data_IF_751602865882
#
_entry.id   IF_751602865882
#
_cell.length_a   1.000
_cell.length_b   1.000
_cell.length_c   1.000
_cell.angle_alpha   90.00
_cell.angle_beta   90.00
_cell.angle_gamma   90.00
#
_symmetry.space_group_name_H-M   'P 1'
#
loop_
_entity.id
_entity.type
_entity.pdbx_description
1 polymer ?
#
# COMPACT_ATOMS: atom_id res chain seq x y z
N UNK A 1 19.64 -18.73 8.20
CA UNK A 1 19.39 -19.76 7.00
C UNK A 1 19.88 -19.14 5.75
N UNK A 2 19.74 -20.03 4.74
CA UNK A 2 20.26 -19.09 3.37
C UNK A 2 19.08 -17.92 3.14
N UNK A 3 19.67 -16.73 2.86
CA UNK A 3 19.13 -15.47 2.52
C UNK A 3 19.15 -15.35 1.13
N UNK A 4 18.45 -15.52 0.13
CA UNK A 4 18.34 -15.24 -1.22
C UNK A 4 19.04 -13.68 -1.25
N UNK A 5 19.64 -13.55 -2.51
CA UNK A 5 20.49 -12.27 -2.09
C UNK A 5 19.52 -10.91 -2.94
N UNK A 6 19.07 -10.25 -2.22
CA UNK A 6 18.61 -9.45 -2.42
C UNK A 6 20.29 -8.27 -2.57
N UNK A 7 20.35 -7.49 -3.31
CA UNK A 7 21.54 -7.12 -4.27
C UNK A 7 22.10 -5.70 -3.08
N UNK A 8 21.25 -5.08 -2.37
CA UNK A 8 22.07 -4.13 -1.33
C UNK A 8 22.81 -4.44 -0.47
N UNK A 9 23.77 -3.18 -0.02
CA UNK A 9 24.66 -3.70 0.86
C UNK A 9 24.02 -2.42 1.44
N UNK A 10 24.00 -3.08 2.92
CA UNK A 10 23.97 -2.86 4.28
C UNK A 10 24.60 -1.48 5.13
N UNK A 11 25.73 -1.23 4.50
CA UNK A 11 26.57 -0.25 5.54
C UNK A 11 26.17 0.80 6.07
N UNK A 12 25.37 1.12 4.88
CA UNK A 12 24.80 2.48 5.19
C UNK A 12 23.14 2.85 6.40
N UNK A 13 22.69 1.41 6.53
CA UNK A 13 22.35 1.29 7.84
C UNK A 13 23.08 1.62 9.12
N UNK A 14 22.27 2.34 10.20
CA UNK A 14 23.11 2.62 11.20
C UNK A 14 22.16 2.20 12.62
N UNK A 15 22.58 1.72 13.56
CA UNK A 15 21.23 0.84 14.26
C UNK A 15 22.03 1.62 15.73
N UNK A 16 21.29 1.61 17.20
CA UNK A 16 21.32 2.20 18.08
C UNK A 16 21.37 0.86 19.26
N UNK A 17 21.96 0.57 20.22
CA UNK A 17 21.94 -0.54 21.06
C UNK A 17 21.67 0.00 22.83
N UNK A 18 20.40 0.26 23.34
CA UNK A 18 19.98 0.78 24.66
C UNK A 18 19.97 -0.02 25.46
N UNK A 19 20.23 0.22 26.98
CA UNK A 19 20.13 -0.17 27.94
C UNK A 19 18.90 0.86 28.92
N UNK A 20 17.99 0.24 29.90
CA UNK A 20 17.64 1.18 30.75
C UNK A 20 18.20 0.98 31.47
N UNK A 21 18.15 2.60 33.12
CA UNK A 21 18.37 2.84 33.87
C UNK A 21 17.58 2.67 34.86
N UNK A 22 18.04 3.01 36.28
CA UNK A 22 17.50 2.53 37.63
C UNK A 22 16.20 3.57 37.67
N UNK A 23 15.80 4.24 36.95
CA UNK A 23 14.42 4.67 36.77
C UNK A 23 13.59 4.51 35.42
N UNK A 24 14.20 3.74 34.39
CA UNK A 24 12.83 3.04 33.57
C UNK A 24 13.43 3.94 31.98
N UNK A 25 14.15 4.52 32.15
CA UNK A 25 15.09 5.83 30.97
C UNK A 25 15.50 5.01 30.25
N UNK A 26 16.02 4.63 28.66
CA UNK A 26 16.87 4.34 28.00
C UNK A 26 18.27 5.08 27.61
N UNK A 27 19.16 4.48 27.72
CA UNK A 27 20.55 5.16 28.23
C UNK A 27 20.93 4.36 26.53
N UNK A 28 21.61 5.33 25.82
CA UNK A 28 22.20 4.83 24.33
C UNK A 28 23.82 4.25 25.39
N UNK A 29 23.63 2.58 24.85
CA UNK A 29 24.83 1.95 24.90
C UNK A 29 25.81 2.00 23.97
N UNK A 30 25.29 2.00 22.24
CA UNK A 30 26.76 2.25 21.33
C UNK A 30 25.53 2.09 19.93
N UNK A 31 26.52 2.86 19.13
CA UNK A 31 26.03 2.79 18.17
C UNK A 31 26.44 1.95 17.01
N UNK A 32 26.37 1.67 15.76
CA UNK A 32 26.56 0.47 14.90
C UNK A 32 26.20 0.64 13.47
N UNK A 33 26.64 -0.22 12.23
CA UNK A 33 26.36 -0.11 11.40
C UNK A 33 26.54 -1.86 10.75
N UNK A 34 25.80 -2.07 10.01
CA UNK A 34 25.34 -3.26 9.64
C UNK A 34 26.94 -3.51 8.65
N UNK A 35 26.94 -4.70 8.63
CA UNK A 35 28.00 -5.10 7.88
C UNK A 35 27.15 -5.70 6.60
N UNK A 36 27.89 -6.08 5.29
CA UNK A 36 27.26 -6.27 4.03
C UNK A 36 25.93 -7.52 3.87
N UNK A 37 26.21 -8.70 5.46
CA UNK A 37 25.82 -9.48 5.30
C UNK A 37 24.67 -9.36 6.37
N UNK A 38 24.20 -8.31 6.69
CA UNK A 38 23.46 -7.79 7.95
C UNK A 38 23.42 -7.82 9.21
N UNK A 39 24.73 -8.26 9.54
CA UNK A 39 25.33 -8.86 10.84
C UNK A 39 26.29 -7.04 11.60
N UNK A 40 26.06 -6.96 13.12
CA UNK A 40 26.84 -6.21 13.69
C UNK A 40 27.36 -7.10 15.29
N UNK A 41 28.31 -6.24 15.13
CA UNK A 41 29.10 -6.79 16.38
C UNK A 41 29.11 -6.14 17.51
N UNK A 42 28.77 -6.93 19.07
CA UNK A 42 28.71 -6.43 20.32
C UNK A 42 29.27 -6.87 20.79
N UNK A 43 30.72 -6.54 20.36
CA UNK A 43 31.95 -6.33 21.99
C UNK A 43 31.72 -6.16 22.87
N UNK A 44 32.24 -6.87 24.17
CA UNK A 44 32.22 -6.73 25.49
C UNK A 44 30.94 -5.74 26.31
N UNK A 45 29.98 -6.50 25.79
CA UNK A 45 28.34 -6.53 26.97
C UNK A 45 28.10 -7.43 27.73
N UNK A 46 27.57 -7.05 28.72
CA UNK A 46 27.02 -7.92 29.49
C UNK A 46 25.86 -8.68 29.32
N UNK A 47 25.88 -9.58 30.00
CA UNK A 47 24.55 -10.67 29.74
C UNK A 47 23.56 -10.14 30.67
N UNK A 48 22.08 -9.51 30.11
CA UNK A 48 21.07 -8.92 30.43
C UNK A 48 20.27 -8.72 29.17
N UNK A 49 19.15 -7.79 29.44
CA UNK A 49 18.05 -6.63 28.11
C UNK A 49 18.40 -5.32 27.80
N UNK A 50 18.26 -5.42 26.47
CA UNK A 50 18.91 -4.68 25.54
C UNK A 50 17.46 -4.25 24.82
N UNK A 51 17.50 -3.25 24.02
CA UNK A 51 16.30 -2.30 23.19
C UNK A 51 17.95 -2.08 22.06
N UNK A 52 17.18 -1.95 20.81
CA UNK A 52 17.77 -1.80 19.50
C UNK A 52 16.80 -0.77 18.73
N UNK A 53 17.15 0.30 17.83
CA UNK A 53 16.70 0.91 17.50
C UNK A 53 17.50 0.98 15.90
N UNK A 54 16.93 0.86 14.76
CA UNK A 54 17.48 1.28 13.56
C UNK A 54 17.17 2.57 13.34
N UNK A 55 18.38 3.47 13.44
CA UNK A 55 18.17 5.12 13.33
C UNK A 55 18.40 5.85 11.77
N UNK A 56 18.53 4.74 10.47
CA UNK A 56 18.50 4.90 9.58
C UNK A 56 18.72 3.55 8.70
N UNK A 57 17.34 4.06 7.35
CA UNK A 57 16.39 4.58 7.65
C UNK A 57 15.44 5.12 9.12
N UNK A 58 14.68 6.38 9.29
CA UNK A 58 14.18 6.31 10.39
C UNK A 58 12.58 6.32 10.47
N UNK A 59 12.16 5.68 9.48
CA UNK A 59 10.52 5.68 9.97
C UNK A 59 9.51 4.36 10.44
N UNK A 60 9.99 3.20 11.42
CA UNK A 60 9.88 3.07 12.27
C UNK A 60 11.05 2.94 13.51
N UNK A 61 11.22 3.67 14.69
CA UNK A 61 12.09 3.23 15.56
C UNK A 61 11.40 1.77 16.25
N UNK A 62 11.84 1.18 15.50
CA UNK A 62 11.55 -0.29 16.11
C UNK A 62 12.21 -1.02 17.03
N UNK A 63 11.51 -0.45 18.60
CA UNK A 63 12.43 -1.18 19.36
C UNK A 63 12.76 -2.58 19.52
N UNK A 64 13.40 -3.25 19.11
CA UNK A 64 13.56 -4.71 19.57
C UNK A 64 14.24 -4.80 20.79
N UNK A 65 13.11 -5.62 21.44
CA UNK A 65 13.72 -6.23 23.23
C UNK A 65 14.28 -7.50 22.77
N UNK A 66 16.02 -7.27 22.77
CA UNK A 66 17.10 -8.05 23.13
C UNK A 66 17.16 -8.94 24.42
N UNK A 67 17.55 -9.96 24.11
CA UNK A 67 17.90 -10.35 25.49
C UNK A 67 19.78 -10.87 24.84
N UNK A 68 20.81 -10.71 25.64
CA UNK A 68 22.08 -10.92 25.36
C UNK A 68 22.63 -11.97 26.23
N UNK A 69 22.77 -13.37 26.03
CA UNK A 69 23.93 -14.23 26.44
C UNK A 69 25.30 -13.68 26.77
N UNK A 70 25.74 -14.52 27.88
CA UNK A 70 27.07 -14.74 28.71
C UNK A 70 27.74 -14.79 27.06
N UNK A 71 28.59 -13.79 26.75
CA UNK A 71 29.59 -14.38 25.85
C UNK A 71 29.24 -13.85 24.36
N UNK A 72 28.21 -13.41 24.24
CA UNK A 72 26.89 -12.77 22.75
C UNK A 72 27.71 -11.44 21.90
N UNK A 73 28.98 -12.18 21.17
CA UNK A 73 29.86 -11.18 20.33
C UNK A 73 29.01 -10.97 19.08
N UNK A 74 28.03 -11.42 18.40
CA UNK A 74 27.46 -11.07 16.95
C UNK A 74 26.08 -11.20 17.28
N UNK A 75 24.90 -10.45 16.77
CA UNK A 75 24.46 -10.54 16.42
C UNK A 75 23.79 -10.40 14.83
N UNK A 76 22.55 -11.38 14.81
CA UNK A 76 21.99 -11.80 13.34
C UNK A 76 20.54 -11.35 13.74
N UNK A 77 20.00 -10.18 12.73
CA UNK A 77 18.90 -9.11 13.02
C UNK A 77 18.34 -9.29 11.91
N UNK A 78 17.07 -9.91 11.66
CA UNK A 78 16.39 -9.83 10.85
C UNK A 78 15.15 -8.51 10.33
N UNK A 79 15.50 -7.69 9.92
CA UNK A 79 15.29 -6.31 9.37
C UNK A 79 14.35 -6.49 8.74
N UNK A 80 12.43 -6.05 9.43
CA UNK A 80 11.82 -5.97 8.24
C UNK A 80 11.69 -5.21 6.78
N UNK A 81 11.70 -5.58 5.60
CA UNK A 81 11.69 -5.03 4.80
C UNK A 81 10.67 -4.81 3.68
N UNK A 82 10.44 -3.56 3.10
CA UNK A 82 9.11 -3.05 1.85
C UNK A 82 9.04 -4.28 0.93
N UNK A 83 8.10 -5.18 0.50
CA UNK A 83 8.04 -6.30 -0.28
C UNK A 83 7.75 -5.59 -1.67
N UNK A 84 8.58 -5.67 -2.86
CA UNK A 84 8.11 -5.34 -3.86
C UNK A 84 8.51 -6.39 -4.75
N UNK A 85 7.38 -6.01 -6.22
CA UNK A 85 7.63 -7.17 -7.33
C UNK A 85 9.52 -7.51 -7.70
N UNK A 86 9.90 -8.17 -8.22
CA UNK A 86 11.06 -8.68 -8.87
C UNK A 86 10.59 -7.85 -10.39
N UNK A 87 9.69 -7.99 -11.20
CA UNK A 87 9.60 -7.39 -12.27
C UNK A 87 8.85 -5.91 -11.84
N UNK A 88 9.63 -4.44 -11.68
CA UNK A 88 9.21 -3.26 -11.90
C UNK A 88 9.02 -2.76 -12.99
N UNK A 89 8.29 -2.30 -13.87
CA UNK A 89 7.88 -1.40 -14.79
C UNK A 89 7.52 -0.63 -14.74
N UNK A 90 7.13 -0.21 -13.80
CA UNK A 90 6.25 1.45 -13.37
C UNK A 90 6.66 2.02 -12.03
N UNK A 91 7.36 3.16 -11.81
CA UNK A 91 7.19 3.69 -10.76
C UNK A 91 7.04 5.15 -10.93
N UNK A 92 6.26 5.70 -10.35
CA UNK A 92 5.27 6.94 -9.96
C UNK A 92 5.70 7.92 -8.61
N UNK A 93 5.69 9.31 -9.16
CA UNK A 93 6.11 9.52 -7.51
C UNK A 93 5.19 10.68 -7.03
N UNK A 94 4.72 11.04 -6.00
CA UNK A 94 3.69 11.63 -5.49
C UNK A 94 3.85 11.93 -4.16
N UNK A 95 2.70 13.17 -4.27
CA UNK A 95 3.09 14.21 -3.08
C UNK A 95 2.33 15.45 -3.30
N UNK A 96 2.02 16.64 -2.06
CA UNK A 96 1.67 17.54 -2.66
C UNK A 96 1.49 18.50 -3.74
N UNK A 97 2.33 18.19 -4.60
CA UNK A 97 2.90 19.35 -5.34
C UNK A 97 1.95 18.69 -6.86
N UNK A 98 0.97 17.66 -6.90
CA UNK A 98 -0.11 17.51 -7.39
C UNK A 98 -1.56 16.79 -6.37
N UNK A 99 -1.43 17.79 -5.44
CA UNK A 99 -2.27 17.50 -4.40
C UNK A 99 -2.36 15.36 -3.44
N UNK A 100 -1.76 14.86 -3.53
CA UNK A 100 -1.66 13.81 -3.48
C UNK A 100 -2.55 12.56 -4.34
N UNK A 101 -2.78 13.22 -5.78
CA UNK A 101 -3.92 12.52 -6.26
C UNK A 101 -3.11 11.69 -7.40
N UNK A 102 -2.75 10.57 -6.97
CA UNK A 102 -2.50 9.15 -7.59
C UNK A 102 -2.93 9.35 -9.08
N UNK A 103 -3.68 10.20 -9.68
CA UNK A 103 -4.30 10.16 -11.13
C UNK A 103 -3.08 11.06 -11.89
N UNK A 104 -2.09 12.24 -11.13
CA UNK A 104 -1.71 13.20 -11.20
C UNK A 104 -0.06 12.62 -10.71
N UNK A 105 0.03 12.03 -10.61
CA UNK A 105 1.26 11.42 -9.77
C UNK A 105 2.60 11.04 -11.14
N UNK A 106 4.05 11.93 -11.14
CA UNK A 106 4.81 11.85 -11.72
C UNK A 106 5.50 10.60 -12.28
N UNK A 107 5.15 10.34 -13.98
CA UNK A 107 6.34 8.74 -13.81
C UNK A 107 7.43 9.02 -13.82
N UNK A 108 8.16 7.77 -13.62
CA UNK A 108 9.77 8.36 -13.37
C UNK A 108 10.21 7.07 -14.74
N UNK A 109 11.53 7.51 -14.86
CA UNK A 109 11.97 6.55 -15.81
C UNK A 109 13.73 5.64 -15.14
N UNK A 110 13.67 4.49 -15.87
CA UNK A 110 14.94 3.78 -15.82
C UNK A 110 15.84 3.95 -17.09
N UNK A 111 15.60 4.74 -18.20
CA UNK A 111 15.98 4.83 -19.50
C UNK A 111 17.85 4.20 -19.47
N UNK A 112 18.64 4.04 -18.50
CA UNK A 112 19.69 3.01 -18.45
C UNK A 112 19.86 1.99 -18.33
N UNK A 113 18.85 1.60 -17.41
CA UNK A 113 18.54 0.30 -16.87
C UNK A 113 19.21 -0.14 -15.56
N UNK A 114 19.96 0.98 -15.46
CA UNK A 114 20.84 0.78 -14.02
C UNK A 114 19.96 -0.15 -12.46
N UNK A 115 18.57 0.65 -12.79
CA UNK A 115 17.75 -0.05 -11.79
C UNK A 115 17.23 1.55 -10.73
N UNK A 116 18.08 2.44 -11.10
CA UNK A 116 17.65 4.47 -10.58
C UNK A 116 16.48 4.65 -10.92
N UNK A 117 15.35 4.71 -10.73
CA UNK A 117 14.38 4.77 -11.49
C UNK A 117 14.20 6.64 -11.19
N UNK A 118 13.86 7.62 -11.84
CA UNK A 118 14.08 8.97 -11.76
C UNK A 118 13.58 9.78 -12.47
N UNK A 119 12.62 10.86 -12.17
CA UNK A 119 11.97 12.41 -12.87
C UNK A 119 12.72 13.66 -12.10
N UNK A 120 13.00 14.70 -12.64
CA UNK A 120 12.94 15.98 -12.57
C UNK A 120 11.90 16.93 -13.09
N UNK A 121 11.56 17.33 -12.05
CA UNK A 121 10.18 18.49 -11.73
C UNK A 121 10.82 19.32 -10.98
N UNK A 122 9.87 20.67 -11.63
CA UNK A 122 10.28 22.73 -10.62
C UNK A 122 9.27 22.19 -9.36
N UNK A 123 9.94 22.15 -8.58
CA UNK A 123 9.06 22.61 -7.68
C UNK A 123 9.12 24.03 -6.91
N UNK A 124 8.24 24.55 -5.97
CA UNK A 124 8.02 26.02 -5.41
C UNK A 124 9.16 25.83 -4.66
N UNK A 125 9.65 27.21 -3.70
CA UNK A 125 10.47 27.18 -2.37
C UNK A 125 9.13 26.89 -1.63
N UNK A 126 9.48 25.95 -0.42
CA UNK A 126 9.06 25.54 0.58
C UNK A 126 8.90 24.14 0.98
N UNK A 127 8.40 23.71 1.46
CA UNK A 127 8.44 22.20 1.96
C UNK A 127 7.56 21.31 1.13
N UNK A 128 8.21 20.13 1.05
CA UNK A 128 7.30 19.37 0.01
C UNK A 128 7.37 17.71 0.45
N UNK A 129 6.14 17.51 0.78
CA UNK A 129 6.31 15.76 1.04
C UNK A 129 5.72 15.12 0.01
N UNK A 130 6.36 13.86 0.11
CA UNK A 130 6.21 12.85 -1.00
C UNK A 130 6.45 11.58 -0.59
N UNK A 131 5.64 9.83 -1.59
CA UNK A 131 6.43 9.01 -2.10
C UNK A 131 6.32 8.72 -3.10
N UNK A 132 6.41 7.40 -3.11
CA UNK A 132 6.52 6.11 -4.44
C UNK A 132 5.43 5.37 -4.47
N UNK A 133 5.31 5.18 -5.74
CA UNK A 133 4.14 4.22 -6.41
C UNK A 133 4.94 3.31 -7.15
N UNK A 134 4.60 2.10 -7.02
CA UNK A 134 5.71 0.74 -7.43
C UNK A 134 4.59 -0.10 -8.49
N UNK A 135 4.01 0.02 -9.72
CA UNK A 135 3.86 -0.90 -10.11
C UNK A 135 2.00 -0.95 -9.76
N UNK A 136 1.68 0.17 -9.11
CA UNK A 136 0.30 0.47 -8.89
C UNK A 136 -0.32 -0.19 -7.87
N UNK A 137 0.88 -0.97 -6.96
CA UNK A 137 0.49 -1.00 -5.74
C UNK A 137 0.13 -0.48 -4.35
N UNK A 138 -1.31 -0.56 -3.64
CA UNK A 138 -1.69 0.27 -2.46
C UNK A 138 -0.73 0.42 -1.35
N UNK A 139 0.01 -0.06 -1.14
CA UNK A 139 1.52 0.58 -0.14
C UNK A 139 2.33 1.62 -1.27
N UNK A 140 2.51 2.62 -0.69
CA UNK A 140 3.21 3.66 -1.10
C UNK A 140 4.26 3.76 -0.53
N UNK A 141 5.52 3.69 -1.17
CA UNK A 141 7.14 3.90 -0.64
C UNK A 141 7.93 4.79 -0.38
N UNK A 142 8.71 5.15 0.53
CA UNK A 142 9.44 6.61 0.96
C UNK A 142 10.90 6.24 0.46
N UNK A 143 11.55 7.49 0.55
CA UNK A 143 12.78 7.53 -0.40
C UNK A 143 13.68 7.18 0.80
N UNK A 144 14.52 5.91 1.18
CA UNK A 144 15.09 5.73 1.93
C UNK A 144 16.69 6.39 2.27
N UNK A 145 16.66 7.12 1.17
CA UNK A 145 17.63 8.14 1.03
C UNK A 145 17.61 9.58 1.58
N UNK A 146 16.41 9.81 1.97
CA UNK A 146 15.76 11.47 2.04
C UNK A 146 16.49 11.79 3.25
N UNK A 147 16.55 12.88 3.64
CA UNK A 147 17.40 13.90 4.59
C UNK A 147 16.64 14.12 5.55
N UNK A 148 15.05 14.03 5.63
CA UNK A 148 13.71 14.26 6.48
C UNK A 148 12.09 13.67 6.05
N UNK A 149 11.79 13.57 7.21
CA UNK A 149 10.13 13.14 6.82
C UNK A 149 9.38 12.94 7.79
N UNK A 150 8.21 13.32 7.40
CA UNK A 150 7.53 13.28 8.87
C UNK A 150 5.75 12.54 8.89
N UNK A 151 5.33 12.57 9.74
CA UNK A 151 4.31 11.55 10.27
C UNK A 151 2.63 11.99 9.02
N UNK A 152 2.37 10.84 8.05
CA UNK A 152 1.47 11.17 7.36
C UNK A 152 0.30 11.44 7.53
N UNK A 153 -0.12 11.45 8.92
CA UNK A 153 -1.06 10.98 9.62
C UNK A 153 -1.34 9.72 9.82
N UNK A 154 -1.69 8.82 9.07
CA UNK A 154 -1.57 7.32 9.30
C UNK A 154 -0.63 6.93 9.68
N UNK A 155 0.39 7.19 10.72
CA UNK A 155 1.56 6.68 11.02
C UNK A 155 2.44 5.87 10.09
N UNK A 156 2.42 5.99 9.14
CA UNK A 156 3.53 5.97 8.27
C UNK A 156 4.37 7.73 8.04
N UNK A 157 5.22 6.99 7.47
CA UNK A 157 5.96 8.66 6.88
C UNK A 157 5.83 9.39 5.59
N UNK A 158 5.89 10.17 5.44
CA UNK A 158 6.05 10.68 4.09
C UNK A 158 7.59 10.95 4.13
N UNK A 159 8.44 11.09 3.00
CA UNK A 159 9.67 11.88 2.44
C UNK A 159 9.38 13.14 2.38
N UNK A 160 10.21 14.35 2.91
CA UNK A 160 9.95 15.62 2.82
C UNK A 160 11.51 16.07 1.80
N UNK A 161 11.38 17.01 0.92
CA UNK A 161 12.34 17.55 0.43
C UNK A 161 11.79 18.76 0.81
N UNK A 162 12.61 20.01 1.17
CA UNK A 162 12.96 21.46 2.01
C UNK A 162 13.53 22.29 0.93
N UNK A 163 12.98 23.52 -0.02
CA UNK A 163 13.57 24.62 -0.50
C UNK A 163 14.03 25.71 -0.15
N UNK A 164 14.80 26.59 -0.24
CA UNK A 164 14.88 27.48 0.02
C UNK A 164 14.42 28.97 -1.41
N UNK A 165 14.73 28.15 -2.21
CA UNK A 165 14.59 28.52 -3.67
C UNK A 165 13.61 27.77 -4.29
N UNK A 166 12.85 28.22 -5.30
CA UNK A 166 12.29 27.19 -6.48
C UNK A 166 12.97 26.90 -7.02
N UNK A 167 13.17 25.33 -7.36
CA UNK A 167 14.37 24.46 -8.48
C UNK A 167 13.70 23.36 -8.92
N UNK A 168 14.63 23.03 -9.88
CA UNK A 168 14.16 21.50 -10.35
C UNK A 168 14.65 20.71 -9.73
N UNK A 169 13.71 19.92 -8.69
CA UNK A 169 14.12 18.27 -8.03
C UNK A 169 14.41 17.22 -8.70
N UNK A 170 15.52 16.46 -8.82
CA UNK A 170 15.20 15.51 -8.99
C UNK A 170 15.12 14.40 -8.28
N UNK A 171 13.69 13.29 -8.08
CA UNK A 171 13.34 12.20 -7.53
C UNK A 171 14.26 10.97 -8.31
N UNK A 172 14.85 10.16 -7.04
CA UNK A 172 15.49 9.13 -7.55
C UNK A 172 14.74 7.58 -6.46
N UNK A 173 14.54 6.54 -7.45
CA UNK A 173 14.08 5.31 -6.29
C UNK A 173 15.33 4.39 -6.55
N UNK A 174 15.66 3.52 -6.13
CA UNK A 174 16.44 2.46 -6.09
C UNK A 174 15.93 1.33 -5.54
N UNK A 175 15.58 0.31 -6.41
CA UNK A 175 14.67 -1.15 -6.37
C UNK A 175 15.80 -1.92 -6.12
N UNK A 176 17.23 -2.00 -6.16
CA UNK A 176 17.87 -2.62 -5.52
C UNK A 176 18.05 -2.37 -4.03
N UNK A 177 17.60 -1.10 -3.60
CA UNK A 177 18.29 -0.82 -2.03
C UNK A 177 18.19 -1.57 -1.25
N UNK A 178 18.51 -2.33 -0.07
CA UNK A 178 18.43 -3.16 1.34
C UNK A 178 17.44 -3.23 1.45
N UNK A 179 16.63 -2.41 1.78
CA UNK A 179 15.36 -2.29 2.11
C UNK A 179 13.75 -2.64 1.84
N UNK A 180 14.65 -2.89 0.33
CA UNK A 180 13.55 -3.80 -0.79
C UNK A 180 13.87 -5.14 -0.46
N UNK A 181 12.86 -5.86 -0.61
CA UNK A 181 12.91 -6.78 -0.66
C UNK A 181 12.11 -7.58 -2.21
N UNK A 182 12.69 -7.60 -3.30
CA UNK A 182 12.28 -8.09 -4.58
C UNK A 182 11.40 -9.41 -4.01
N UNK A 183 10.32 -10.04 -4.02
CA UNK A 183 9.81 -10.87 -4.30
C UNK A 183 9.29 -11.43 -5.86
N UNK A 184 9.19 -12.64 -6.55
CA UNK A 184 7.98 -13.20 -6.90
C UNK A 184 6.73 -12.87 -6.29
N UNK A 185 5.62 -12.39 -6.99
CA UNK A 185 4.00 -12.43 -6.68
C UNK A 185 4.14 -14.11 -6.78
N UNK A 186 3.09 -14.74 -6.41
CA UNK A 186 2.75 -16.03 -7.04
C UNK A 186 1.84 -16.15 -7.87
N UNK A 187 2.17 -15.80 -9.28
CA UNK A 187 1.25 -16.32 -10.24
C UNK A 187 0.73 -17.49 -10.53
N UNK A 188 -0.04 -17.87 -10.38
CA UNK A 188 -1.01 -18.80 -10.28
C UNK A 188 0.00 -19.72 -11.07
N UNK A 189 0.39 -21.25 -10.53
CA UNK A 189 1.39 -21.50 -10.52
C UNK A 189 1.31 -22.42 -12.47
N UNK A 190 1.61 -21.93 -13.50
CA UNK A 190 1.34 -22.37 -14.80
C UNK A 190 1.13 -23.61 -14.82
N UNK A 191 -0.93 -24.16 -15.09
CA UNK A 191 -1.09 -25.52 -15.00
C UNK A 191 -1.17 -25.55 -16.83
N UNK A 192 -1.06 -26.92 -17.37
CA UNK A 192 -0.99 -27.10 -18.35
C UNK A 192 -2.17 -26.59 -18.97
N UNK A 193 -3.09 -26.26 -18.75
CA UNK A 193 -4.23 -25.50 -19.48
C UNK A 193 -3.89 -24.24 -20.32
N UNK A 194 -4.72 -23.85 -20.80
CA UNK A 194 -4.04 -22.72 -21.93
C UNK A 194 -4.16 -20.99 -20.74
N UNK A 195 -3.80 -19.93 -21.91
CA UNK A 195 -3.28 -18.73 -20.78
C UNK A 195 -4.42 -18.14 -19.94
N UNK A 196 -4.14 -17.43 -19.16
CA UNK A 196 -4.70 -17.31 -17.92
C UNK A 196 -5.12 -15.32 -17.94
N UNK A 197 -6.13 -14.83 -17.16
CA UNK A 197 -6.53 -13.62 -16.62
C UNK A 197 -5.82 -13.64 -15.21
N UNK A 198 -5.90 -12.23 -14.90
CA UNK A 198 -5.82 -12.08 -12.92
C UNK A 198 -6.25 -10.40 -13.23
N UNK A 199 -6.50 -10.05 -12.03
CA UNK A 199 -6.08 -8.05 -11.83
C UNK A 199 -5.82 -8.24 -10.09
N UNK A 200 -5.45 -6.73 -9.92
CA UNK A 200 -5.11 -6.28 -8.68
C UNK A 200 -5.52 -5.08 -8.81
N UNK A 201 -6.33 -4.45 -7.39
CA UNK A 201 -6.67 -5.37 -6.30
C UNK A 201 -7.94 -6.47 -6.75
N UNK A 202 -7.64 -7.38 -5.92
CA UNK A 202 -8.16 -8.65 -6.56
C UNK A 202 -10.08 -8.10 -5.66
N UNK A 203 -10.32 -7.39 -4.49
CA UNK A 203 -11.37 -6.60 -4.55
C UNK A 203 -11.84 -5.49 -4.54
N UNK A 204 -11.56 -4.64 -5.74
CA UNK A 204 -11.36 -3.28 -6.09
C UNK A 204 -12.66 -2.37 -6.14
N UNK A 205 -12.26 -0.96 -4.72
CA UNK A 205 -13.42 -0.54 -4.90
C UNK A 205 -13.48 0.58 -5.68
N UNK A 206 -14.78 1.78 -5.79
CA UNK A 206 -14.78 2.93 -6.29
C UNK A 206 -13.62 3.47 -6.00
N UNK A 207 -12.74 4.73 -7.45
CA UNK A 207 -11.56 5.41 -7.26
C UNK A 207 -10.52 5.03 -7.03
N UNK A 208 -10.25 3.12 -6.77
CA UNK A 208 -9.09 2.31 -6.79
C UNK A 208 -8.64 2.24 -8.67
N UNK A 209 -7.90 2.28 -8.61
CA UNK A 209 -6.92 1.39 -10.06
C UNK A 209 -6.56 0.11 -9.96
N UNK A 210 -7.49 -0.86 -11.15
CA UNK A 210 -7.27 -1.93 -11.82
C UNK A 210 -6.47 -2.10 -12.56
N UNK A 211 -5.41 -3.06 -11.87
CA UNK A 211 -4.27 -3.52 -13.29
C UNK A 211 -4.71 -5.22 -13.41
N UNK A 212 -4.97 -5.12 -14.64
CA UNK A 212 -5.86 -6.07 -15.61
C UNK A 212 -4.18 -6.97 -15.90
N UNK A 213 -4.03 -8.50 -15.77
CA UNK A 213 -2.79 -9.09 -16.31
C UNK A 213 -3.48 -10.08 -17.85
N UNK A 214 -2.52 -10.44 -18.42
CA UNK A 214 -3.46 -11.34 -19.39
C UNK A 214 -2.03 -12.07 -19.81
N UNK A 215 -1.61 -13.47 -19.76
CA UNK A 215 -1.21 -14.20 -21.04
C UNK A 215 -1.92 -14.93 -21.85
N UNK A 216 -1.68 -14.50 -23.30
CA UNK A 216 -2.14 -15.49 -24.25
C UNK A 216 -1.48 -16.73 -24.95
N UNK A 217 -0.37 -17.49 -23.79
CA UNK A 217 -0.01 -18.75 -24.48
C UNK A 217 -1.59 -19.38 -24.76
N UNK A 218 -1.02 -20.52 -25.72
CA UNK A 218 -2.16 -21.40 -26.61
C UNK A 218 -3.67 -20.65 -26.67
N UNK A 219 -3.49 -19.31 -26.43
CA UNK A 219 -5.02 -18.56 -26.73
C UNK A 219 -4.83 -18.19 -28.27
N UNK A 220 -6.26 -17.43 -28.43
CA UNK A 220 -5.68 -16.58 -30.04
C UNK A 220 -5.15 -15.74 -29.94
N UNK A 221 -4.52 -15.12 -29.07
CA UNK A 221 -3.17 -13.85 -29.41
C UNK A 221 -1.84 -14.21 -29.03
N UNK A 222 -1.69 -15.75 -28.62
CA UNK A 222 -0.42 -16.22 -28.25
C UNK A 222 0.61 -15.16 -29.45
N UNK A 223 0.31 -15.37 -30.63
CA UNK A 223 1.19 -15.07 -31.79
C UNK A 223 1.38 -13.23 -31.63
N UNK A 224 1.06 -12.67 -30.87
CA UNK A 224 0.37 -11.25 -31.11
C UNK A 224 1.91 -10.02 -30.67
N UNK A 225 2.03 -8.55 -31.96
CA UNK A 225 3.11 -8.24 -31.52
C UNK A 225 2.49 -6.84 -30.59
N UNK A 226 1.49 -6.85 -30.78
CA UNK A 226 0.90 -5.70 -29.75
C UNK A 226 -1.10 -6.78 -28.88
N UNK A 227 -1.25 -6.50 -27.72
CA UNK A 227 -2.22 -6.34 -27.42
C UNK A 227 -2.93 -5.12 -26.52
N UNK A 228 -4.26 -5.20 -26.97
CA UNK A 228 -5.05 -4.17 -25.98
C UNK A 228 -5.98 -4.36 -25.40
N UNK A 229 -6.65 -3.53 -24.38
CA UNK A 229 -7.03 -4.06 -23.22
C UNK A 229 -8.96 -3.48 -24.16
N UNK A 230 -9.78 -4.04 -24.59
CA UNK A 230 -11.08 -3.38 -24.93
C UNK A 230 -11.55 -3.81 -23.65
N UNK A 231 -12.26 -2.52 -23.39
CA UNK A 231 -13.02 -2.19 -21.52
C UNK A 231 -14.35 -1.57 -21.68
N UNK A 232 -14.68 -1.64 -20.83
CA UNK A 232 -15.82 -0.42 -20.49
C UNK A 232 -16.42 -0.90 -18.96
N UNK A 233 -16.91 -0.17 -18.30
CA UNK A 233 -17.77 -0.18 -17.04
C UNK A 233 -18.82 0.53 -17.09
N UNK A 234 -19.96 -0.83 -16.14
CA UNK A 234 -21.11 -1.29 -15.69
C UNK A 234 -22.21 -1.02 -17.25
N UNK A 235 -21.70 -2.97 -17.72
CA UNK A 235 -22.34 -3.02 -18.80
C UNK A 235 -21.99 -2.40 -20.07
N UNK A 236 -20.45 -2.45 -20.32
CA UNK A 236 -20.10 -2.01 -21.57
C UNK A 236 -20.46 -0.41 -21.49
N UNK A 237 -20.20 0.64 -20.37
CA UNK A 237 -20.37 1.96 -20.45
C UNK A 237 -19.14 2.54 -21.13
N UNK A 238 -18.77 4.10 -21.72
CA UNK A 238 -17.55 4.79 -21.81
C UNK A 238 -17.15 5.07 -20.50
N UNK A 239 -16.29 4.79 -19.29
CA UNK A 239 -15.93 5.71 -18.26
C UNK A 239 -15.59 6.76 -18.55
N UNK A 240 -15.80 7.48 -17.73
CA UNK A 240 -15.73 9.24 -16.97
C UNK A 240 -14.52 9.49 -17.10
N UNK A 241 -13.42 8.25 -16.99
CA UNK A 241 -11.60 8.00 -16.62
C UNK A 241 -11.57 7.15 -17.93
N UNK A 242 -10.83 8.05 -18.12
CA UNK A 242 -9.86 7.47 -19.77
C UNK A 242 -8.15 7.70 -19.60
N UNK A 243 -7.77 6.30 -19.56
CA UNK A 243 -6.04 6.43 -19.06
C UNK A 243 -5.41 6.89 -19.98
N UNK A 244 -4.24 7.94 -19.96
CA UNK A 244 -3.66 8.39 -21.34
C UNK A 244 -2.85 6.96 -22.02
N UNK A 245 -2.71 7.72 -23.23
CA UNK A 245 -2.58 6.63 -24.69
C UNK A 245 -4.17 5.59 -24.67
N UNK A 246 -5.03 5.65 -23.89
CA UNK A 246 -6.10 4.79 -24.49
C UNK A 246 -7.24 5.93 -25.46
N UNK A 247 -8.25 5.17 -25.80
CA UNK A 247 -9.21 6.01 -26.89
C UNK A 247 -10.42 4.95 -26.58
N UNK A 248 -11.68 6.16 -26.98
CA UNK A 248 -12.70 5.75 -27.41
C UNK A 248 -12.99 4.66 -28.67
N UNK A 249 -13.74 3.48 -28.55
CA UNK A 249 -13.44 2.52 -29.84
C UNK A 249 -14.37 2.75 -30.51
N UNK A 250 -14.76 2.36 -31.69
CA UNK A 250 -15.56 3.23 -33.13
C UNK A 250 -17.01 2.47 -32.59
N UNK A 251 -17.44 1.75 -31.97
CA UNK A 251 -18.84 1.20 -31.20
C UNK A 251 -19.53 1.74 -30.06
N UNK A 252 -18.56 3.31 -29.75
CA UNK A 252 -19.39 4.40 -28.39
C UNK A 252 -19.43 3.87 -27.30
N UNK A 253 -19.45 2.37 -26.82
CA UNK A 253 -19.20 1.93 -25.95
C UNK A 253 -18.13 1.48 -25.11
N UNK A 254 -17.55 0.78 -25.57
CA UNK A 254 -16.12 0.83 -24.83
C UNK A 254 -14.82 1.93 -25.20
N UNK A 255 -13.70 1.42 -24.51
CA UNK A 255 -12.13 1.83 -24.40
C UNK A 255 -11.44 1.34 -25.12
N UNK A 256 -10.43 1.41 -26.09
CA UNK A 256 -9.17 0.51 -25.46
C UNK A 256 -7.91 1.21 -25.12
N UNK A 257 -7.29 0.68 -24.01
CA UNK A 257 -6.07 0.51 -23.82
C UNK A 257 -5.02 -0.03 -24.72
N UNK A 258 -3.48 0.38 -24.74
CA UNK A 258 -2.66 -0.31 -24.97
C UNK A 258 -2.14 -0.92 -23.93
N UNK A 259 -2.09 -2.12 -24.42
CA UNK A 259 -1.38 -3.01 -23.24
C UNK A 259 0.14 -3.08 -23.54
N UNK A 260 0.98 -3.39 -22.42
CA UNK A 260 2.92 -3.21 -22.16
C UNK A 260 2.77 -5.00 -21.99
N UNK A 261 3.93 -5.09 -22.23
CA UNK A 261 4.05 -6.59 -22.51
C UNK A 261 5.83 -6.82 -21.59
N UNK A 262 5.12 -7.24 -20.63
CA UNK A 262 6.50 -7.97 -19.23
C UNK A 262 7.55 -8.92 -19.75
N UNK A 263 8.67 -9.15 -19.46
CA UNK A 263 10.07 -9.75 -19.80
C UNK A 263 9.44 -11.46 -19.75
N UNK A 264 8.67 -12.17 -19.17
CA UNK A 264 7.68 -13.74 -19.39
C UNK A 264 7.55 -13.60 -20.38
N UNK A 265 6.51 -12.65 -20.80
CA UNK A 265 5.50 -12.72 -21.99
C UNK A 265 4.23 -12.35 -21.40
N UNK A 266 3.88 -11.76 -20.53
CA UNK A 266 2.39 -11.77 -19.62
C UNK A 266 2.58 -9.98 -20.12
N UNK A 267 1.07 -9.38 -20.35
CA UNK A 267 0.84 -8.38 -21.32
C UNK A 267 0.01 -7.33 -19.84
N UNK A 268 -0.09 -6.44 -19.30
CA UNK A 268 -0.72 -5.77 -18.60
C UNK A 268 -1.24 -4.87 -19.06
N UNK A 269 -2.55 -3.81 -18.38
CA UNK A 269 -3.06 -2.25 -18.45
C UNK A 269 -3.69 -2.38 -17.13
N UNK A 270 -4.02 -0.75 -17.23
CA UNK A 270 -4.83 -0.73 -16.19
C UNK A 270 -5.74 0.51 -16.39
N UNK A 271 -7.07 0.05 -15.74
CA UNK A 271 -8.08 0.57 -15.44
C UNK A 271 -8.70 1.65 -14.02
N UNK A 272 -8.89 2.71 -14.37
CA UNK A 272 -9.22 3.79 -13.39
C UNK A 272 -10.86 3.42 -13.26
N UNK A 273 -10.98 3.08 -12.20
CA UNK A 273 -12.74 3.91 -11.52
C UNK A 273 -12.72 4.62 -10.99
N UNK A 274 -14.32 5.06 -10.52
CA UNK A 274 -15.14 5.86 -10.31
C UNK A 274 -16.41 5.56 -9.02
N UNK A 275 -16.64 6.50 -8.44
CA UNK A 275 -17.38 5.94 -7.52
C UNK A 275 -18.88 5.22 -7.96
N UNK A 276 -18.90 5.76 -9.21
CA UNK A 276 -20.24 4.91 -9.99
C UNK A 276 -20.43 4.29 -10.49
N UNK A 277 -18.57 3.39 -10.88
CA UNK A 277 -17.99 2.45 -11.39
C UNK A 277 -18.57 0.97 -9.97
N UNK A 278 -19.59 -0.05 -10.64
CA UNK A 278 -20.08 -1.24 -10.02
C UNK A 278 -19.57 -2.21 -10.82
N UNK A 279 -18.93 -2.16 -11.67
CA UNK A 279 -18.31 -3.40 -12.40
C UNK A 279 -17.18 -2.88 -13.83
N UNK A 280 -15.88 -3.61 -14.23
CA UNK A 280 -15.27 -3.61 -15.15
C UNK A 280 -15.36 -4.49 -16.28
N UNK A 281 -16.48 -4.66 -17.36
CA UNK A 281 -16.55 -5.43 -18.08
C UNK A 281 -15.00 -5.52 -19.20
N UNK A 282 -14.64 -6.58 -19.78
CA UNK A 282 -13.48 -6.32 -20.78
C UNK A 282 -13.38 -7.85 -21.76
N UNK A 283 -11.92 -7.57 -22.74
CA UNK A 283 -11.90 -8.20 -23.68
C UNK A 283 -10.54 -8.07 -24.23
N UNK A 284 -9.83 -8.81 -24.95
CA UNK A 284 -8.43 -8.83 -25.36
C UNK A 284 -8.54 -8.60 -27.26
N UNK A 285 -7.75 -7.54 -27.89
CA UNK A 285 -7.78 -7.70 -28.84
C UNK A 285 -5.79 -7.64 -29.88
N UNK A 286 -5.45 -7.84 -30.45
CA UNK A 286 -4.81 -7.61 -31.25
C UNK A 286 -5.14 -6.35 -32.89
N UNK A 287 -6.36 -5.84 -32.63
CA UNK A 287 -6.93 -5.08 -33.46
C UNK A 287 -7.52 -6.10 -34.72
N UNK A 288 -7.54 -7.22 -35.03
CA UNK A 288 -8.25 -8.04 -35.75
C UNK A 288 -8.68 -9.60 -35.45
N UNK A 289 -7.73 -9.74 -34.46
CA UNK A 289 -8.24 -11.29 -33.43
C UNK A 289 -9.10 -10.79 -32.36
N UNK A 290 -9.34 -11.65 -31.53
CA UNK A 290 -10.52 -11.24 -30.34
C UNK A 290 -10.18 -12.19 -29.21
N UNK A 291 -9.51 -11.85 -28.50
CA UNK A 291 -10.44 -13.31 -27.26
C UNK A 291 -11.33 -12.46 -26.28
N UNK A 292 -12.66 -13.40 -26.81
CA UNK A 292 -14.08 -12.56 -26.30
C UNK A 292 -14.10 -13.77 -24.69
N UNK A 293 -13.08 -14.72 -23.90
CA UNK A 293 -13.16 -15.68 -23.62
C UNK A 293 -14.29 -16.52 -23.92
N UNK A 294 -14.04 -16.99 -24.98
CA UNK A 294 -15.06 -17.37 -25.96
C UNK A 294 -16.76 -17.55 -25.39
N UNK A 295 -16.71 -16.08 -25.49
CA UNK A 295 -17.92 -15.41 -25.93
C UNK A 295 -18.32 -15.06 -24.04
N UNK A 296 -18.01 -15.90 -23.16
CA UNK A 296 -18.38 -14.87 -21.73
C UNK A 296 -17.43 -13.85 -20.94
N UNK A 297 -17.04 -12.90 -22.05
CA UNK A 297 -15.99 -12.04 -21.36
C UNK A 297 -15.04 -12.02 -20.02
N UNK A 298 -14.84 -11.19 -19.41
CA UNK A 298 -14.41 -11.17 -18.09
C UNK A 298 -15.31 -10.00 -17.62
N UNK A 299 -15.43 -9.94 -16.28
CA UNK A 299 -15.76 -9.21 -15.77
C UNK A 299 -15.26 -9.03 -14.40
N UNK A 300 -14.65 -7.52 -13.69
CA UNK A 300 -14.12 -7.23 -12.33
C UNK A 300 -14.87 -6.89 -11.60
N UNK A 301 -15.93 -7.24 -10.50
CA UNK A 301 -16.80 -6.85 -9.63
C UNK A 301 -16.19 -5.25 -9.02
N UNK A 302 -16.50 -4.19 -8.92
CA UNK A 302 -16.32 -2.65 -8.34
C UNK A 302 -16.92 -2.81 -7.39
N UNK A 303 -16.82 -2.43 -5.72
CA UNK A 303 -17.56 -1.98 -4.52
C UNK A 303 -17.32 -0.94 -4.51
N UNK A 304 -18.69 -0.44 -5.31
CA UNK A 304 -19.36 0.37 -5.26
C UNK A 304 -19.70 1.73 -3.71
N UNK A 305 -19.30 2.34 -3.81
CA UNK A 305 -19.13 3.53 -2.94
C UNK A 305 -20.54 4.37 -2.80
N UNK A 306 -21.02 3.98 -3.84
CA UNK A 306 -22.99 4.82 -3.55
C UNK A 306 -23.98 4.00 -2.88
N UNK A 307 -24.74 3.84 -2.18
CA UNK A 307 -26.08 3.17 -2.12
C UNK A 307 -25.66 2.18 -1.00
N UNK A 308 -24.83 2.09 -0.38
CA UNK A 308 -23.67 1.34 0.64
C UNK A 308 -24.82 0.96 2.10
N UNK A 309 -24.60 -0.48 2.61
CA UNK A 309 -25.32 -0.52 3.54
C UNK A 309 -24.46 0.15 4.74
N UNK A 310 -24.53 1.32 5.01
CA UNK A 310 -24.07 2.06 6.30
C UNK A 310 -22.90 2.22 6.76
N UNK A 311 -22.13 0.64 6.61
CA UNK A 311 -20.94 0.18 6.98
C UNK A 311 -20.51 -0.84 6.15
N UNK A 312 -19.26 -0.78 5.62
CA UNK A 312 -18.48 -2.14 5.04
C UNK A 312 -17.21 -1.81 5.28
N UNK A 313 -16.95 -3.69 5.42
CA UNK A 313 -15.16 -3.63 5.13
C UNK A 313 -14.26 -4.17 4.34
N UNK A 314 -13.16 -4.14 4.16
CA UNK A 314 -12.56 -4.89 3.44
C UNK A 314 -11.32 -5.73 3.92
N UNK A 315 -10.75 -6.71 3.57
CA UNK A 315 -11.33 -7.64 2.96
C UNK A 315 -13.08 -8.15 3.53
N UNK A 316 -13.23 -8.81 2.62
CA UNK A 316 -14.66 -9.81 2.66
C UNK A 316 -14.20 -10.70 3.87
N UNK A 317 -13.17 -11.71 4.16
CA UNK A 317 -12.64 -12.15 4.89
C UNK A 317 -11.28 -12.12 5.94
N UNK A 318 -11.08 -11.15 5.96
CA UNK A 318 -10.12 -10.78 6.92
C UNK A 318 -9.37 -11.75 7.83
N UNK A 319 -8.13 -11.86 7.13
CA UNK A 319 -6.67 -13.01 8.16
C UNK A 319 -6.15 -12.48 9.16
N UNK A 320 -5.87 -13.07 10.45
CA UNK A 320 -5.29 -12.12 11.56
C UNK A 320 -3.89 -12.33 10.98
N UNK A 321 -3.48 -10.86 11.38
CA UNK A 321 -2.14 -10.27 11.15
C UNK A 321 -2.05 -9.10 9.91
N UNK A 322 -3.50 -9.12 8.99
CA UNK A 322 -3.86 -8.13 7.77
C UNK A 322 -4.13 -6.60 8.33
N UNK A 323 -4.22 -5.68 7.26
CA UNK A 323 -5.06 -4.45 7.79
C UNK A 323 -6.61 -4.51 7.42
N UNK A 324 -7.73 -3.97 7.67
CA UNK A 324 -8.72 -3.80 7.08
C UNK A 324 -9.29 -2.31 6.98
N UNK A 325 -9.71 -2.29 6.01
CA UNK A 325 -10.29 -1.34 5.67
C UNK A 325 -11.75 -0.58 6.03
N UNK A 326 -12.07 -0.18 7.17
CA UNK A 326 -13.76 0.30 7.12
C UNK A 326 -14.07 1.41 6.50
N UNK A 327 -14.94 1.42 6.03
CA UNK A 327 -15.89 2.50 5.37
C UNK A 327 -17.23 3.15 6.13
N UNK A 328 -17.81 4.21 5.89
CA UNK A 328 -19.06 4.44 6.64
C UNK A 328 -19.68 5.59 5.67
N UNK A 329 -20.51 5.40 5.93
CA UNK A 329 -21.39 6.15 4.87
C UNK A 329 -22.90 7.66 6.09
N UNK A 330 -22.13 8.39 6.59
CA UNK A 330 -23.34 8.79 7.29
C UNK A 330 -23.95 9.77 6.76
N UNK A 331 -24.95 9.18 5.46
CA UNK A 331 -26.32 9.96 5.21
C UNK A 331 -27.11 9.48 5.56
N UNK A 332 -28.25 10.04 5.62
CA UNK A 332 -29.38 9.48 6.65
C UNK A 332 -29.58 9.37 7.74
N UNK A 333 -28.21 9.85 8.80
CA UNK A 333 -27.56 9.15 9.71
C UNK A 333 -27.34 10.23 10.97
N UNK A 334 -26.87 9.53 11.84
CA UNK A 334 -26.71 10.80 13.42
C UNK A 334 -25.71 11.65 13.31
N UNK A 335 -24.60 11.20 12.28
CA UNK A 335 -23.07 11.92 12.00
C UNK A 335 -23.60 12.51 10.60
N UNK A 336 -24.52 12.41 10.03
CA UNK A 336 -24.88 13.25 8.42
C UNK A 336 -24.28 14.40 8.22
N UNK A 337 -24.00 15.31 9.54
CA UNK A 337 -23.69 17.02 9.47
C UNK A 337 -22.20 16.63 10.53
N UNK A 338 -21.50 15.71 10.17
CA UNK A 338 -20.29 16.02 11.13
C UNK A 338 -19.36 16.26 10.22
N UNK A 339 -18.43 17.04 11.44
CA UNK A 339 -17.12 18.02 10.45
C UNK A 339 -16.22 16.92 10.66
N UNK A 340 -16.10 16.34 11.77
CA UNK A 340 -15.32 14.76 11.64
C UNK A 340 -15.89 13.69 12.61
N UNK A 341 -15.48 12.62 11.67
CA UNK A 341 -16.22 11.19 12.21
C UNK A 341 -14.61 10.37 12.74
N UNK A 342 -14.98 10.13 13.85
CA UNK A 342 -13.79 8.95 14.67
C UNK A 342 -14.88 7.53 14.78
N UNK A 343 -14.18 6.93 14.60
CA UNK A 343 -13.81 5.15 14.63
C UNK A 343 -13.77 4.81 16.32
N UNK A 344 -14.40 4.35 16.63
CA UNK A 344 -14.01 3.97 17.82
C UNK A 344 -14.82 2.41 18.14
N UNK A 345 -13.48 1.63 18.06
CA UNK A 345 -12.81 0.43 17.83
C UNK A 345 -12.65 -0.32 18.95
N UNK A 346 -11.92 -1.57 19.03
CA UNK A 346 -11.23 -2.61 19.55
C UNK A 346 -11.25 -4.21 19.13
N UNK A 347 -10.45 -5.33 19.73
CA UNK A 347 -10.35 -6.62 19.19
C UNK A 347 -10.97 -7.41 20.01
N UNK A 348 -11.82 -8.32 19.78
CA UNK A 348 -11.75 -9.29 20.42
C UNK A 348 -12.71 -8.95 21.59
N UNK A 349 -14.33 -8.76 21.92
CA UNK A 349 -15.03 -8.08 22.41
C UNK A 349 -14.99 -7.17 23.10
N UNK A 350 -14.52 -5.87 22.45
CA UNK A 350 -13.95 -4.52 23.02
C UNK A 350 -12.98 -4.47 24.43
N UNK A 351 -11.73 -5.27 23.74
CA UNK A 351 -10.19 -4.95 24.24
C UNK A 351 -9.63 -3.99 23.20
N UNK A 352 -9.15 -3.17 24.35
CA UNK A 352 -7.67 -2.30 23.25
C UNK A 352 -6.80 -3.54 22.32
N UNK A 353 -6.76 -3.24 21.38
CA UNK A 353 -5.72 -3.91 20.37
C UNK A 353 -4.17 -3.35 20.83
N UNK A 354 -3.46 -4.93 20.57
CA UNK A 354 -2.12 -4.35 20.67
C UNK A 354 -1.26 -3.74 19.88
N UNK A 355 -1.74 -3.59 18.65
CA UNK A 355 -1.33 -2.30 17.74
C UNK A 355 -2.71 -1.48 17.23
N UNK A 356 -2.59 -0.28 17.06
CA UNK A 356 -3.58 0.60 16.58
C UNK A 356 -3.36 1.35 15.38
N UNK A 357 -4.02 1.82 14.40
CA UNK A 357 -3.98 2.99 13.58
C UNK A 357 -3.04 4.18 14.27
N UNK A 358 -2.06 4.75 13.71
CA UNK A 358 -1.72 5.99 14.18
C UNK A 358 -2.66 6.98 14.16
N UNK A 359 -2.07 7.86 14.94
CA UNK A 359 -3.25 9.21 15.40
C UNK A 359 -4.52 8.57 16.11
N UNK A 360 -4.43 7.43 16.73
CA UNK A 360 -5.34 7.29 17.26
C UNK A 360 -5.25 7.54 19.25
N UNK A 361 -6.52 7.66 19.51
CA UNK A 361 -5.98 7.41 21.32
C UNK A 361 -7.31 6.58 22.33
N UNK A 362 -6.49 5.72 23.56
CA UNK A 362 -6.92 5.00 24.14
C UNK A 362 -8.40 6.01 24.58
N UNK A 363 -9.20 5.41 24.67
CA UNK A 363 -10.84 5.68 25.39
C UNK A 363 -10.86 6.16 26.61
N UNK A 364 -11.80 6.93 27.75
CA UNK A 364 -11.48 6.88 28.85
C UNK A 364 -11.94 5.49 29.68
N UNK A 365 -12.68 4.98 28.97
CA UNK A 365 -13.52 3.59 29.46
C UNK A 365 -12.02 2.37 29.56
N UNK A 366 -10.49 2.91 29.02
CA UNK A 366 -9.57 1.56 29.09
C UNK A 366 -10.23 0.55 28.62
N UNK A 367 -11.60 0.31 27.20
CA UNK A 367 -11.41 -0.76 26.34
C UNK A 367 -11.49 -0.45 24.96
N UNK A 368 -11.64 0.85 24.71
CA UNK A 368 -11.73 0.77 22.88
C UNK A 368 -10.52 1.97 22.56
N UNK A 369 -10.36 2.29 21.54
CA UNK A 369 -9.69 3.56 20.60
C UNK A 369 -10.36 3.97 20.07
N UNK A 370 -10.39 5.13 20.04
CA UNK A 370 -10.55 6.33 19.39
C UNK A 370 -9.52 6.48 17.86
N UNK A 371 -10.25 6.40 16.93
CA UNK A 371 -9.53 6.73 15.46
C UNK A 371 -9.58 7.95 14.80
N UNK A 372 -9.51 9.19 14.00
CA UNK A 372 -9.97 9.99 13.29
C UNK A 372 -9.96 9.29 12.24
N UNK A 373 -11.36 9.03 11.56
CA UNK A 373 -11.19 8.91 10.18
C UNK A 373 -11.16 10.00 8.67
N UNK A 374 -10.78 9.53 7.71
CA UNK A 374 -10.64 10.65 6.79
C UNK A 374 -11.73 10.67 5.84
N UNK A 375 -12.35 11.79 5.40
CA UNK A 375 -13.72 11.98 4.87
C UNK A 375 -13.08 12.41 3.13
N UNK A 376 -13.73 11.49 2.42
CA UNK A 376 -13.81 11.49 0.90
C UNK A 376 -14.64 12.45 0.41
N UNK A 377 -14.58 12.99 -0.39
CA UNK A 377 -15.22 14.01 -1.46
C UNK A 377 -16.40 13.44 -1.54
N UNK A 378 -17.31 12.88 -1.36
CA UNK A 378 -18.70 12.43 -1.81
C UNK A 378 -19.14 13.12 -0.27
N UNK A 379 -18.52 12.46 0.73
CA UNK A 379 -19.03 12.64 2.50
C UNK A 379 -18.85 11.41 3.10
N UNK A 380 -18.48 10.06 2.43
CA UNK A 380 -18.33 9.00 3.24
C UNK A 380 -17.08 9.23 4.15
N UNK A 381 -16.77 8.37 5.22
CA UNK A 381 -15.92 8.58 5.62
C UNK A 381 -14.55 7.08 5.93
N UNK A 382 -13.62 6.61 5.89
CA UNK A 382 -12.92 5.79 5.68
C UNK A 382 -11.97 5.52 7.02
N UNK A 383 -11.10 4.28 7.49
CA UNK A 383 -9.98 4.30 7.62
C UNK A 383 -9.55 3.06 8.04
N UNK A 384 -8.12 2.77 7.52
CA UNK A 384 -7.76 1.03 7.89
C UNK A 384 -6.93 1.19 9.19
N UNK A 385 -7.68 -0.41 10.02
CA UNK A 385 -7.21 -0.67 11.35
C UNK A 385 -6.22 -2.12 11.11
N UNK A 386 -5.24 -2.24 11.62
CA UNK A 386 -4.23 -3.39 11.66
C UNK A 386 -4.81 -4.46 12.82
N UNK A 387 -5.01 -5.46 12.02
CA UNK A 387 -5.19 -6.73 13.39
C UNK A 387 -3.89 -7.43 13.76
N UNK A 388 -3.50 -8.46 14.53
CA UNK A 388 -2.37 -9.02 15.32
C UNK A 388 -3.15 -10.91 14.98
N UNK A 389 -1.59 -11.24 14.83
CA UNK A 389 -2.29 -13.30 14.73
C UNK A 389 -3.64 -13.58 15.63
N UNK A 390 -3.48 -12.87 16.91
CA UNK A 390 -4.34 -13.20 18.22
C UNK A 390 -5.38 -12.28 17.99
N UNK A 391 -5.82 -12.13 17.28
CA UNK A 391 -7.41 -10.93 16.76
C UNK A 391 -8.11 -12.14 15.96
N UNK A 392 -9.59 -12.11 16.55
CA UNK A 392 -10.54 -12.93 15.96
C UNK A 392 -11.55 -12.65 15.81
N UNK A 393 -11.97 -11.01 16.22
CA UNK A 393 -13.05 -9.70 15.84
C UNK A 393 -12.13 -8.76 16.03
N UNK A 394 -13.02 -7.54 15.03
CA UNK A 394 -12.90 -6.11 14.98
C UNK A 394 -14.31 -5.77 15.33
N UNK A 395 -14.00 -4.70 16.94
CA UNK A 395 -15.69 -5.02 17.18
C UNK A 395 -15.57 -3.13 17.19
N UNK A 396 -16.77 -2.65 16.87
CA UNK A 396 -16.97 -1.00 16.56
C UNK A 396 -17.79 -0.34 16.30
N UNK A 397 -17.90 1.11 16.17
CA UNK A 397 -19.18 2.04 16.04
C UNK A 397 -18.79 3.39 15.63
N UNK A 398 -19.23 4.17 15.70
CA UNK A 398 -18.53 6.00 14.99
C UNK A 398 -18.95 6.77 16.18
N UNK A 399 -18.65 8.35 15.85
CA UNK A 399 -18.71 9.07 17.05
C UNK A 399 -18.60 10.39 16.22
N UNK A 400 -18.93 11.41 16.61
CA UNK A 400 -17.96 12.92 16.02
C UNK A 400 -17.59 13.48 17.22
N UNK A 401 -17.64 12.96 18.55
CA UNK A 401 -17.26 13.31 20.08
C UNK A 401 -18.68 13.58 21.03
N UNK A 402 -19.34 14.00 20.16
CA UNK A 402 -20.83 14.24 21.23
C UNK A 402 -22.22 13.19 20.48
N UNK A 403 -22.56 13.36 19.61
CA UNK A 403 -23.22 11.86 18.80
C UNK A 403 -22.24 10.96 18.85
N UNK A 404 -23.40 9.70 18.63
CA UNK A 404 -23.00 7.99 18.08
C UNK A 404 -23.88 6.86 16.98
N UNK A 405 -23.57 7.12 16.39
CA UNK A 405 -24.24 5.45 15.34
C UNK A 405 -23.55 4.29 15.97
N UNK A 406 -24.09 3.96 16.74
CA UNK A 406 -24.19 2.53 17.69
C UNK A 406 -24.50 0.94 17.17
N UNK A 407 -25.43 1.39 15.92
CA UNK A 407 -25.93 0.53 14.96
C UNK A 407 -27.34 -0.26 15.89
N UNK A 408 -27.83 0.79 17.08
CA UNK A 408 -29.12 0.81 17.68
C UNK A 408 -28.68 -0.67 18.71
N UNK A 409 -27.32 0.10 19.13
CA UNK A 409 -26.88 -0.56 20.58
C UNK A 409 -26.45 -2.55 20.07
N UNK A 410 -25.59 -2.53 19.17
CA UNK A 410 -25.27 -3.52 18.29
C UNK A 410 -23.62 -3.63 17.82
N UNK A 411 -23.48 -1.83 17.61
CA UNK A 411 -21.92 -1.89 16.86
C UNK A 411 -22.29 -2.66 16.05
N UNK A 412 -20.59 -2.77 15.18
CA UNK A 412 -20.14 -3.47 13.65
C UNK A 412 -18.92 -4.34 14.23
N UNK A 413 -19.42 -5.90 13.41
CA UNK A 413 -17.87 -6.54 14.08
C UNK A 413 -18.10 -7.38 12.83
N UNK A 414 -16.26 -7.23 12.68
CA UNK A 414 -15.45 -7.63 11.31
C UNK A 414 -15.39 -8.90 11.96
N UNK A 415 -15.27 -10.33 11.41
CA UNK A 415 -14.67 -11.11 11.93
C UNK A 415 -13.20 -11.73 11.03
N UNK A 416 -12.79 -12.07 11.83
CA UNK A 416 -10.99 -12.32 11.52
C UNK A 416 -10.79 -13.88 11.69
N UNK A 417 -9.92 -14.08 10.50
CA UNK A 417 -9.90 -15.71 10.32
C UNK A 417 -8.22 -16.21 10.68
#
# INVERSE_FOLDING_TARGET
MTLEAGNGVWRDVEVNLFSLDDSGDLILVKSMRLSDDGLFLIDYQSAGEYYLEVIKPRYDPYFEKIYLDEGGMFLEVELKRYSIPEDVWQVLVVGDFVDWDSLKALPMTNDDGDSLWQVATPLPAGRHSYRYIINGLDEWFIDIKSGEYEPDGFGYYNSVVELEEAQVVTFVLDINDPWFRQVTFEVPAASEEAGWVDWEPKEPWGRQWITIFYDPHGGPLEDAEQIFLHWGVNDWTVPQIIPPGSGEHEDGRAVQTSMEQDIDGTWWGVVPTDPEVQSVDFIFTDGQRWDDNKQEQWHVSVRSLSGLDRVIWGPEEPQAGQWITILYDPHDGPLEDAEQVFLHWGVNDWTIPQIFTPGSSEHEEGRAVQTPMERDPDGTWWMAVPTSPDVQSVDFIFTDGQRWDDNKTRGWHAPVK
#
